data_IF_863733626180
#
_entry.id   IF_863733626180
#
_cell.length_a   1.000
_cell.length_b   1.000
_cell.length_c   1.000
_cell.angle_alpha   90.00
_cell.angle_beta   90.00
_cell.angle_gamma   90.00
#
_symmetry.space_group_name_H-M   'P 1'
#
loop_
_entity.id
_entity.type
_entity.pdbx_description
1 polymer ?
#
# COMPACT_ATOMS: atom_id res chain seq x y z
N UNK A 1 -22.15 35.43 -43.08
CA UNK A 1 -23.08 34.94 -41.91
C UNK A 1 -23.14 33.55 -42.01
N UNK A 2 -22.33 32.81 -42.04
CA UNK A 2 -21.93 31.18 -41.88
C UNK A 2 -21.44 31.03 -40.82
N UNK A 3 -20.57 31.83 -40.12
CA UNK A 3 -19.34 31.70 -39.28
C UNK A 3 -20.04 31.39 -37.65
N UNK A 4 -21.12 32.50 -37.58
CA UNK A 4 -21.69 32.72 -36.15
C UNK A 4 -22.83 31.17 -35.82
N UNK A 5 -23.34 30.04 -36.95
CA UNK A 5 -24.17 29.42 -36.79
C UNK A 5 -23.09 28.05 -36.93
N UNK A 6 -22.03 28.02 -36.84
CA UNK A 6 -21.09 27.01 -36.66
C UNK A 6 -20.68 27.16 -34.97
N UNK A 7 -20.41 28.14 -34.48
CA UNK A 7 -19.81 28.03 -33.13
C UNK A 7 -21.20 28.05 -32.08
N UNK A 8 -22.66 27.92 -32.44
CA UNK A 8 -23.47 28.03 -31.56
C UNK A 8 -23.89 26.02 -31.13
N UNK A 9 -22.78 25.26 -32.53
CA UNK A 9 -23.41 23.66 -32.33
C UNK A 9 -22.04 22.89 -31.39
N UNK A 10 -21.10 23.92 -30.91
CA UNK A 10 -19.87 23.35 -30.45
C UNK A 10 -19.92 23.17 -28.82
N UNK A 11 -20.70 23.79 -28.28
CA UNK A 11 -21.36 23.72 -26.87
C UNK A 11 -21.65 22.71 -26.17
N UNK A 12 -21.06 21.39 -26.09
CA UNK A 12 -21.54 19.86 -25.63
C UNK A 12 -21.23 20.15 -24.26
N UNK A 13 -22.39 20.77 -23.56
CA UNK A 13 -22.55 21.17 -21.96
C UNK A 13 -22.46 20.21 -21.28
N UNK A 14 -21.66 19.99 -20.66
CA UNK A 14 -20.94 19.62 -19.55
C UNK A 14 -22.26 19.10 -18.58
N UNK A 15 -22.73 17.77 -19.13
CA UNK A 15 -23.49 16.86 -18.32
C UNK A 15 -23.19 16.66 -16.37
N UNK A 16 -24.39 17.49 -15.65
CA UNK A 16 -23.96 17.16 -14.40
C UNK A 16 -24.65 16.37 -13.71
N UNK A 17 -24.81 15.43 -13.04
CA UNK A 17 -25.75 14.73 -12.08
C UNK A 17 -26.07 15.83 -10.84
N UNK A 18 -27.49 16.05 -11.08
CA UNK A 18 -28.49 16.66 -9.88
C UNK A 18 -29.55 15.77 -9.10
N UNK A 19 -29.49 15.70 -8.03
CA UNK A 19 -30.12 15.01 -7.18
C UNK A 19 -31.61 16.38 -6.89
N UNK A 20 -32.76 15.60 -6.85
CA UNK A 20 -33.82 16.36 -6.79
C UNK A 20 -34.50 15.47 -5.82
N UNK A 21 -35.65 16.27 -5.12
CA UNK A 21 -37.04 16.28 -4.40
C UNK A 21 -37.76 17.22 -5.02
N UNK A 22 -38.92 16.14 -5.58
CA UNK A 22 -40.48 16.73 -6.04
C UNK A 22 -41.93 15.96 -5.74
N UNK A 23 -42.94 16.83 -5.65
CA UNK A 23 -44.08 16.18 -5.11
C UNK A 23 -44.80 15.45 -6.34
N UNK A 24 -45.63 14.59 -6.12
CA UNK A 24 -46.31 13.94 -7.79
C UNK A 24 -47.84 14.79 -7.66
N UNK A 25 -48.39 14.65 -8.79
CA UNK A 25 -49.81 15.23 -8.75
C UNK A 25 -50.77 14.69 -7.09
N UNK A 26 -50.26 13.57 -6.45
CA UNK A 26 -50.88 12.76 -5.85
C UNK A 26 -50.59 13.35 -4.28
N UNK A 27 -49.30 14.70 -4.32
CA UNK A 27 -48.76 15.39 -3.53
C UNK A 27 -47.71 13.86 -2.50
N UNK A 28 -47.21 13.08 -2.95
CA UNK A 28 -46.31 12.03 -2.74
C UNK A 28 -45.05 12.49 -3.22
N UNK A 29 -44.00 12.81 -2.29
CA UNK A 29 -42.80 13.53 -2.61
C UNK A 29 -41.53 12.06 -3.07
N UNK A 30 -41.75 12.54 -4.08
CA UNK A 30 -40.14 11.65 -4.74
C UNK A 30 -38.88 11.78 -5.07
N UNK A 31 -38.18 11.09 -4.80
CA UNK A 31 -36.70 11.67 -5.04
C UNK A 31 -35.79 10.93 -6.27
N UNK A 32 -34.98 11.38 -6.69
CA UNK A 32 -34.00 10.56 -7.70
C UNK A 32 -33.08 11.44 -7.79
N UNK A 33 -32.36 11.53 -8.83
CA UNK A 33 -31.25 11.85 -9.84
C UNK A 33 -31.52 11.56 -11.23
N UNK A 34 -30.75 12.99 -11.57
CA UNK A 34 -30.94 13.46 -13.30
C UNK A 34 -29.68 13.71 -13.70
N UNK A 35 -28.83 13.57 -14.91
CA UNK A 35 -28.47 14.02 -15.58
C UNK A 35 -28.54 14.89 -16.42
N UNK A 36 -28.62 16.24 -16.34
CA UNK A 36 -28.43 17.60 -16.90
C UNK A 36 -27.37 18.66 -17.40
N UNK A 37 -27.80 19.08 -18.22
CA UNK A 37 -26.43 20.76 -18.50
C UNK A 37 -26.82 21.76 -17.31
N UNK A 38 -27.98 21.93 -16.78
CA UNK A 38 -28.76 22.64 -15.72
C UNK A 38 -29.57 22.43 -14.89
N UNK A 39 -29.49 23.14 -13.65
CA UNK A 39 -30.57 22.78 -12.83
C UNK A 39 -31.89 23.22 -13.56
N UNK A 40 -32.01 24.08 -14.42
CA UNK A 40 -33.39 24.87 -15.26
C UNK A 40 -33.54 23.39 -16.48
N UNK A 41 -32.80 22.86 -16.45
CA UNK A 41 -33.11 21.64 -17.25
C UNK A 41 -33.63 19.99 -16.96
N UNK A 42 -33.21 20.44 -15.17
CA UNK A 42 -33.87 19.26 -14.56
C UNK A 42 -35.10 19.93 -13.84
N UNK A 43 -34.99 21.07 -13.81
CA UNK A 43 -36.51 21.45 -13.12
C UNK A 43 -37.86 21.56 -14.21
N UNK A 44 -37.39 21.73 -15.81
CA UNK A 44 -38.19 21.91 -17.26
C UNK A 44 -38.77 20.47 -17.29
N UNK A 45 -37.90 19.12 -17.22
CA UNK A 45 -37.87 17.87 -17.54
C UNK A 45 -39.00 17.57 -16.28
N UNK A 46 -38.32 17.86 -15.16
CA UNK A 46 -39.30 17.06 -13.73
C UNK A 46 -40.67 17.63 -13.88
N UNK A 47 -40.79 18.92 -14.32
CA UNK A 47 -42.50 20.04 -14.28
C UNK A 47 -43.25 19.30 -15.56
N UNK A 48 -42.57 18.59 -16.66
CA UNK A 48 -43.10 18.25 -17.96
C UNK A 48 -43.51 16.69 -17.56
N UNK A 49 -42.98 16.03 -16.35
CA UNK A 49 -43.10 14.91 -15.75
C UNK A 49 -44.49 14.92 -14.92
N UNK A 50 -45.05 15.93 -14.86
CA UNK A 50 -46.11 16.32 -13.81
C UNK A 50 -45.71 16.44 -12.20
N UNK A 51 -44.01 16.60 -11.97
CA UNK A 51 -43.52 16.93 -10.49
C UNK A 51 -43.10 17.90 -10.39
N UNK A 52 -43.47 18.41 -9.23
CA UNK A 52 -43.37 19.91 -8.53
C UNK A 52 -41.90 19.88 -7.85
N UNK A 53 -40.73 20.32 -8.49
CA UNK A 53 -39.77 20.13 -7.74
C UNK A 53 -39.68 20.84 -6.60
N UNK A 54 -39.25 20.48 -5.49
CA UNK A 54 -39.32 20.99 -3.73
C UNK A 54 -37.64 21.86 -4.08
N UNK A 55 -36.36 20.51 -4.18
CA UNK A 55 -35.34 20.91 -4.09
C UNK A 55 -34.52 20.01 -5.45
N UNK A 56 -33.84 21.31 -5.49
CA UNK A 56 -32.34 20.59 -6.58
C UNK A 56 -31.59 20.85 -6.38
N UNK A 57 -30.51 19.95 -6.23
CA UNK A 57 -29.18 20.35 -6.01
C UNK A 57 -27.98 19.81 -6.71
N UNK A 58 -27.26 20.25 -7.56
CA UNK A 58 -26.12 19.87 -8.01
C UNK A 58 -24.99 18.82 -7.10
N UNK A 59 -25.20 17.51 -7.58
CA UNK A 59 -24.27 16.46 -7.04
C UNK A 59 -23.06 17.28 -6.63
N UNK A 60 -22.70 17.72 -5.70
CA UNK A 60 -21.14 17.61 -5.58
C UNK A 60 -20.44 16.50 -5.82
N UNK A 61 -20.34 15.93 -6.76
CA UNK A 61 -19.37 14.83 -7.16
C UNK A 61 -18.21 15.05 -6.00
N UNK A 62 -18.32 13.98 -5.11
CA UNK A 62 -17.48 13.63 -4.07
C UNK A 62 -15.79 14.00 -4.14
N UNK A 63 -14.94 14.86 -3.45
CA UNK A 63 -13.61 14.75 -4.19
C UNK A 63 -13.07 13.43 -3.89
N UNK A 64 -12.59 12.92 -5.00
CA UNK A 64 -12.43 11.41 -5.08
C UNK A 64 -11.72 11.20 -4.70
N UNK A 65 -10.84 10.24 -3.30
CA UNK A 65 -10.10 9.78 -2.93
C UNK A 65 -8.84 9.63 -3.57
N UNK A 66 -7.73 9.43 -3.37
CA UNK A 66 -7.46 8.08 -3.97
C UNK A 66 -7.20 7.13 -4.40
N UNK A 67 -6.95 6.54 -5.58
CA UNK A 67 -7.32 5.09 -5.53
C UNK A 67 -6.27 4.32 -5.00
N UNK A 68 -6.68 3.07 -3.87
CA UNK A 68 -5.92 2.67 -3.30
C UNK A 68 -5.80 1.28 -3.28
N UNK A 69 -4.76 0.65 -2.77
CA UNK A 69 -4.65 -1.14 -3.37
C UNK A 69 -6.14 -2.01 -2.88
N UNK A 70 -6.44 -1.43 -1.73
CA UNK A 70 -7.95 -2.21 -0.79
C UNK A 70 -8.94 -2.01 -2.38
N UNK A 71 -9.14 -0.85 -3.14
CA UNK A 71 -10.39 -0.29 -4.12
C UNK A 71 -10.14 -1.40 -4.83
N UNK A 72 -8.55 -1.33 -5.85
CA UNK A 72 -7.83 -2.15 -6.70
C UNK A 72 -8.50 -3.74 -6.21
N UNK A 73 -7.88 -4.25 -4.96
CA UNK A 73 -8.55 -5.62 -4.81
C UNK A 73 -10.51 -6.27 -4.71
N UNK A 74 -10.75 -4.82 -4.04
CA UNK A 74 -12.03 -4.92 -4.21
C UNK A 74 -12.75 -5.22 -5.48
N UNK A 75 -12.50 -4.54 -6.10
CA UNK A 75 -12.71 -4.55 -7.43
C UNK A 75 -12.59 -6.18 -8.39
N UNK A 76 -11.52 -6.35 -7.88
CA UNK A 76 -11.13 -7.95 -8.66
C UNK A 76 -11.68 -8.86 -8.41
N UNK A 77 -11.97 -8.59 -6.77
CA UNK A 77 -12.96 -9.46 -6.24
C UNK A 77 -14.35 -9.44 -6.68
N UNK A 78 -14.85 -8.45 -6.91
CA UNK A 78 -16.31 -8.23 -7.00
C UNK A 78 -16.77 -8.96 -8.59
N UNK A 79 -15.47 -8.00 -9.91
CA UNK A 79 -15.78 -8.72 -10.88
C UNK A 79 -15.92 -9.97 -11.47
N UNK A 80 -14.12 -10.59 -10.24
CA UNK A 80 -14.46 -12.19 -10.67
C UNK A 80 -15.34 -12.75 -10.05
N UNK A 81 -16.68 -12.37 -9.18
CA UNK A 81 -17.73 -13.19 -8.92
C UNK A 81 -18.97 -12.72 -9.49
N UNK A 82 -18.85 -11.78 -10.28
CA UNK A 82 -19.71 -11.47 -10.96
C UNK A 82 -19.70 -11.93 -12.61
N UNK A 83 -18.70 -12.23 -13.05
CA UNK A 83 -18.29 -12.84 -14.23
C UNK A 83 -18.61 -14.60 -14.14
N UNK A 84 -17.96 -15.08 -13.16
CA UNK A 84 -18.38 -16.59 -12.64
C UNK A 84 -19.64 -16.39 -12.09
N UNK A 85 -20.26 -15.11 -11.81
CA UNK A 85 -22.46 -15.36 -11.93
C UNK A 85 -22.72 -15.66 -13.48
N UNK A 86 -22.08 -15.42 -14.56
CA UNK A 86 -22.53 -15.49 -15.78
C UNK A 86 -23.28 -13.98 -16.47
N UNK A 87 -22.33 -13.02 -15.50
CA UNK A 87 -22.89 -11.41 -16.35
C UNK A 87 -21.96 -10.87 -16.61
N UNK A 88 -22.66 -10.42 -17.75
CA UNK A 88 -21.50 -9.84 -19.10
C UNK A 88 -20.47 -8.62 -18.49
N UNK A 89 -18.99 -8.84 -18.85
CA UNK A 89 -18.31 -7.91 -18.61
C UNK A 89 -18.25 -6.92 -18.43
N UNK A 90 -19.03 -5.85 -19.30
CA UNK A 90 -19.36 -4.28 -19.57
C UNK A 90 -20.41 -4.08 -18.66
N UNK A 91 -21.69 -4.76 -18.49
CA UNK A 91 -22.11 -5.01 -17.19
C UNK A 91 -21.84 -4.93 -15.72
N UNK A 92 -20.71 -6.40 -15.98
CA UNK A 92 -20.08 -6.05 -14.28
C UNK A 92 -19.19 -5.01 -13.80
N UNK A 93 -18.54 -4.34 -14.87
CA UNK A 93 -18.03 -3.12 -14.16
C UNK A 93 -18.67 -1.49 -14.51
N UNK A 94 -19.54 -1.60 -15.07
CA UNK A 94 -21.13 -0.82 -15.01
C UNK A 94 -21.85 -0.96 -13.39
N UNK A 95 -21.95 -2.11 -12.86
CA UNK A 95 -22.54 -2.48 -11.72
C UNK A 95 -21.23 -2.31 -10.97
N UNK A 96 -20.26 -2.84 -10.24
CA UNK A 96 -18.89 -2.33 -9.80
C UNK A 96 -18.49 -0.52 -10.17
N UNK A 97 -18.46 0.16 -10.85
CA UNK A 97 -18.31 1.35 -10.95
C UNK A 97 -19.76 2.36 -10.46
N UNK A 98 -20.46 1.92 -10.77
CA UNK A 98 -21.79 2.23 -9.66
C UNK A 98 -21.50 2.04 -8.51
N UNK A 99 -21.27 1.34 -8.13
CA UNK A 99 -21.19 0.85 -6.58
C UNK A 99 -19.78 1.58 -5.63
N UNK A 100 -18.72 1.61 -6.48
CA UNK A 100 -17.87 2.23 -5.92
C UNK A 100 -18.61 3.39 -4.94
N UNK A 101 -17.80 3.45 -4.06
CA UNK A 101 -17.66 4.51 -2.85
C UNK A 101 -16.93 5.64 -2.89
N UNK A 102 -16.02 5.45 -3.13
CA UNK A 102 -14.79 6.17 -3.80
C UNK A 102 -14.78 6.73 -5.81
N UNK A 103 -15.38 8.05 -5.61
CA UNK A 103 -15.28 8.82 -7.21
C UNK A 103 -14.32 8.95 -8.13
N UNK A 104 -13.18 8.39 -7.55
CA UNK A 104 -11.71 8.15 -8.30
C UNK A 104 -11.61 6.69 -9.20
N UNK A 105 -12.29 5.89 -8.08
CA UNK A 105 -12.56 4.22 -8.19
C UNK A 105 -13.03 4.16 -9.98
N UNK A 106 -14.59 4.75 -9.18
CA UNK A 106 -15.81 5.16 -10.52
C UNK A 106 -15.66 5.39 -11.62
N UNK A 107 -14.33 6.60 -11.45
CA UNK A 107 -14.13 7.33 -13.02
C UNK A 107 -13.15 6.26 -13.75
N UNK A 108 -12.02 5.81 -13.29
CA UNK A 108 -11.64 4.75 -13.30
C UNK A 108 -11.78 3.60 -14.07
N UNK A 109 -12.69 2.97 -13.48
CA UNK A 109 -13.36 1.68 -14.15
C UNK A 109 -14.21 2.15 -14.91
N UNK A 110 -14.90 3.32 -15.41
CA UNK A 110 -15.88 4.07 -16.25
C UNK A 110 -14.88 4.26 -17.28
N UNK A 111 -13.27 4.49 -17.20
CA UNK A 111 -12.96 4.74 -18.37
C UNK A 111 -12.38 3.40 -18.94
N UNK A 112 -11.83 2.37 -18.01
CA UNK A 112 -11.75 1.43 -18.38
C UNK A 112 -12.52 0.94 -19.20
N UNK A 113 -14.36 0.52 -18.80
CA UNK A 113 -14.66 0.49 -19.77
C UNK A 113 -15.11 1.00 -21.20
N UNK A 114 -15.30 2.20 -21.04
CA UNK A 114 -15.44 2.42 -22.60
C UNK A 114 -14.24 2.08 -23.24
N UNK A 115 -12.99 2.04 -22.40
CA UNK A 115 -12.47 1.53 -23.82
C UNK A 115 -12.54 0.18 -24.25
N UNK A 116 -13.02 -0.54 -23.64
CA UNK A 116 -12.99 -2.25 -23.88
C UNK A 116 -14.30 -2.10 -24.96
N UNK A 117 -15.59 -0.62 -24.36
CA UNK A 117 -16.62 -1.01 -25.43
C UNK A 117 -16.13 -0.53 -26.53
N UNK A 118 -15.10 0.25 -26.71
CA UNK A 118 -14.95 0.75 -27.91
C UNK A 118 -13.51 -0.44 -29.00
N UNK A 119 -13.52 -1.22 -27.93
CA UNK A 119 -13.02 -2.77 -28.71
C UNK A 119 -11.50 -2.93 -28.53
N UNK A 120 -11.28 -2.11 -27.56
CA UNK A 120 -9.22 -2.82 -26.83
C UNK A 120 -9.42 -3.64 -26.24
N UNK A 121 -9.04 -4.89 -26.29
CA UNK A 121 -8.88 -6.05 -25.24
C UNK A 121 -8.69 -5.29 -23.35
N UNK A 122 -9.03 -6.21 -22.76
CA UNK A 122 -8.99 -5.97 -21.21
C UNK A 122 -7.89 -5.84 -20.77
N UNK A 123 -6.65 -6.53 -21.13
CA UNK A 123 -5.60 -6.38 -20.98
C UNK A 123 -4.68 -5.13 -21.06
N UNK A 124 -5.04 -4.70 -22.71
CA UNK A 124 -4.47 -3.34 -23.23
C UNK A 124 -5.27 -2.00 -22.26
N UNK A 125 -6.76 -2.07 -21.81
CA UNK A 125 -7.55 -1.22 -21.28
C UNK A 125 -6.80 -1.39 -19.84
N UNK A 126 -6.42 -1.78 -18.89
CA UNK A 126 -5.43 -2.19 -17.84
C UNK A 126 -4.32 -1.58 -17.81
N UNK A 127 -3.69 -1.95 -19.07
CA UNK A 127 -1.82 -1.36 -19.25
C UNK A 127 -2.03 -0.13 -19.33
N UNK A 128 -3.17 0.87 -19.82
CA UNK A 128 -3.20 2.63 -19.68
C UNK A 128 -2.85 2.73 -17.92
N UNK A 129 -2.87 2.13 -17.25
CA UNK A 129 -3.36 2.35 -15.76
C UNK A 129 -1.68 1.49 -15.17
N UNK A 130 -0.92 1.49 -15.24
CA UNK A 130 0.41 0.66 -14.57
C UNK A 130 0.52 1.08 -12.83
N UNK A 131 0.04 2.20 -13.23
CA UNK A 131 0.01 2.33 -11.59
C UNK A 131 -0.80 1.70 -10.42
N UNK A 132 -1.70 0.83 -10.86
CA UNK A 132 -2.96 0.23 -10.29
C UNK A 132 -2.58 -0.87 -11.25
N UNK A 133 -2.67 -1.35 -12.04
CA UNK A 133 -2.41 -2.92 -12.64
C UNK A 133 -1.19 -3.15 -13.05
N UNK A 134 -0.56 -3.78 -12.16
CA UNK A 134 0.85 -4.12 -12.59
C UNK A 134 0.90 -5.51 -14.13
N UNK A 135 2.47 -5.74 -14.28
CA UNK A 135 2.44 -6.67 -15.50
C UNK A 135 2.04 -7.97 -15.20
N UNK A 136 2.28 -8.28 -14.16
CA UNK A 136 1.50 -9.57 -13.76
C UNK A 136 0.04 -9.49 -14.10
N UNK A 137 -1.09 -8.43 -13.28
CA UNK A 137 -2.33 -8.71 -13.64
C UNK A 137 -2.96 -8.69 -15.19
N UNK A 138 -1.90 -8.14 -15.99
CA UNK A 138 -2.26 -7.45 -17.15
C UNK A 138 -2.11 -8.59 -18.15
N UNK A 139 -1.04 -9.49 -17.99
CA UNK A 139 -0.71 -10.79 -18.40
C UNK A 139 -1.36 -11.73 -17.74
N UNK A 140 -1.88 -11.91 -16.69
CA UNK A 140 -3.21 -12.76 -16.32
C UNK A 140 -4.48 -12.94 -17.13
N UNK A 141 -5.04 -11.28 -16.93
CA UNK A 141 -5.71 -11.13 -18.03
C UNK A 141 -5.98 -11.12 -18.98
N UNK A 142 -4.48 -11.44 -20.04
CA UNK A 142 -4.42 -11.10 -21.21
C UNK A 142 -4.37 -12.80 -21.78
N UNK A 143 -4.33 -13.81 -21.02
CA UNK A 143 -4.09 -15.17 -20.80
C UNK A 143 -5.53 -15.43 -20.97
N UNK A 144 -5.97 -14.98 -19.93
CA UNK A 144 -7.56 -15.60 -19.54
C UNK A 144 -8.24 -14.74 -20.91
N UNK A 145 -8.16 -14.07 -21.41
CA UNK A 145 -8.86 -13.18 -22.73
C UNK A 145 -9.04 -14.16 -23.41
N UNK A 146 -7.52 -14.69 -24.16
CA UNK A 146 -6.93 -15.24 -25.12
C UNK A 146 -7.60 -16.74 -25.46
N UNK A 147 -7.46 -17.67 -24.10
CA UNK A 147 -7.93 -18.80 -23.81
C UNK A 147 -9.27 -19.11 -23.50
N UNK A 148 -10.16 -17.78 -23.43
CA UNK A 148 -11.60 -18.04 -22.50
C UNK A 148 -12.13 -18.39 -21.68
N UNK A 149 -10.82 -18.21 -20.59
CA UNK A 149 -11.10 -18.59 -19.44
C UNK A 149 -10.66 -17.22 -18.35
N UNK A 150 -11.53 -16.03 -18.87
CA UNK A 150 -10.87 -14.84 -18.28
C UNK A 150 -11.65 -15.26 -16.66
N UNK A 151 -12.78 -15.78 -16.58
CA UNK A 151 -13.17 -15.81 -15.54
C UNK A 151 -12.40 -16.61 -13.95
N UNK A 152 -11.99 -17.73 -14.30
CA UNK A 152 -11.19 -18.50 -13.72
C UNK A 152 -9.97 -17.83 -13.03
N UNK A 153 -9.43 -17.13 -14.38
CA UNK A 153 -7.80 -15.96 -13.90
C UNK A 153 -8.20 -14.57 -13.17
N UNK A 154 -9.72 -14.33 -13.58
CA UNK A 154 -10.21 -13.23 -12.53
C UNK A 154 -10.09 -13.81 -10.65
N UNK A 155 -10.50 -14.98 -10.96
CA UNK A 155 -10.90 -15.68 -9.51
C UNK A 155 -9.37 -15.47 -8.84
N UNK A 156 -8.84 -16.45 -9.57
CA UNK A 156 -7.01 -16.52 -9.20
C UNK A 156 -6.38 -14.79 -8.45
N UNK A 157 -6.87 -14.19 -9.68
CA UNK A 157 -5.61 -12.89 -9.67
C UNK A 157 -6.62 -11.86 -8.29
N UNK A 158 -8.19 -12.01 -7.83
CA UNK A 158 -8.39 -11.55 -7.06
C UNK A 158 -8.25 -12.01 -5.40
N UNK A 159 -7.71 -13.44 -5.41
CA UNK A 159 -7.50 -13.85 -4.26
C UNK A 159 -6.22 -13.50 -4.14
N UNK A 160 -5.23 -13.73 -5.17
CA UNK A 160 -3.40 -13.43 -5.00
C UNK A 160 -3.58 -11.54 -4.05
N UNK A 161 -4.34 -10.74 -5.25
CA UNK A 161 -4.84 -9.36 -4.51
C UNK A 161 -4.71 -9.34 -2.72
N UNK A 162 -5.88 -9.98 -2.88
CA UNK A 162 -6.50 -10.17 -1.36
C UNK A 162 -5.30 -10.51 -0.13
N UNK A 163 -4.50 -11.54 -0.59
CA UNK A 163 -3.59 -12.39 0.26
C UNK A 163 -2.25 -11.10 0.12
N UNK A 164 -2.13 -10.45 -0.84
CA UNK A 164 -1.25 -9.82 -0.96
C UNK A 164 -1.44 -8.34 -0.46
N UNK A 165 -2.64 -8.15 0.31
CA UNK A 165 -3.29 -7.15 0.52
C UNK A 165 -3.77 -7.27 2.13
N UNK A 166 -3.94 -8.64 2.61
CA UNK A 166 -3.89 -9.06 4.11
C UNK A 166 -2.03 -9.34 4.61
N UNK A 167 -0.89 -9.52 3.84
CA UNK A 167 -0.23 -9.54 4.31
C UNK A 167 0.46 -8.53 4.46
N UNK A 168 0.51 -7.09 3.61
CA UNK A 168 0.68 -5.55 4.13
C UNK A 168 0.07 -5.00 5.24
N UNK A 169 -1.29 -5.75 5.57
CA UNK A 169 -2.72 -5.00 6.05
C UNK A 169 -2.12 -5.36 7.77
N UNK A 170 -1.36 -7.03 7.94
CA UNK A 170 -0.51 -7.55 9.15
C UNK A 170 0.85 -6.47 9.35
N UNK A 171 1.60 -6.66 8.32
CA UNK A 171 2.90 -6.01 8.68
C UNK A 171 2.56 -4.89 8.95
N UNK A 172 1.70 -3.68 8.70
CA UNK A 172 1.24 -2.45 8.84
C UNK A 172 0.71 -2.47 10.02
N UNK A 173 0.11 -3.13 10.95
CA UNK A 173 -1.05 -3.58 11.90
C UNK A 173 0.13 -3.77 13.15
N UNK A 174 1.31 -4.92 13.03
CA UNK A 174 2.19 -4.56 13.81
C UNK A 174 3.10 -4.00 14.07
N UNK A 175 3.30 -3.01 13.03
CA UNK A 175 4.15 -1.42 13.15
C UNK A 175 3.59 -0.59 13.88
N UNK A 176 2.04 -0.53 14.08
CA UNK A 176 1.97 0.57 14.68
C UNK A 176 1.81 0.76 16.27
N UNK A 177 1.45 -0.16 16.70
CA UNK A 177 1.83 -0.05 18.52
C UNK A 177 3.16 0.56 18.51
N UNK A 178 5.21 -0.54 17.91
CA UNK A 178 6.09 0.38 18.04
C UNK A 178 6.19 1.45 17.82
N UNK A 179 5.32 2.03 16.44
CA UNK A 179 5.50 3.35 16.03
C UNK A 179 5.09 4.38 17.39
N UNK A 180 3.69 4.41 17.66
CA UNK A 180 2.73 4.77 18.52
C UNK A 180 3.74 5.21 19.63
N UNK A 181 3.95 4.00 20.63
CA UNK A 181 5.07 4.22 21.82
C UNK A 181 6.37 5.35 21.53
N UNK A 182 7.48 5.15 20.28
CA UNK A 182 7.91 6.09 20.24
C UNK A 182 7.71 6.95 19.97
N UNK A 183 6.58 7.09 18.89
CA UNK A 183 6.48 8.73 19.19
C UNK A 183 5.65 9.60 20.59
N UNK A 184 5.66 8.64 21.35
CA UNK A 184 4.80 9.14 22.91
C UNK A 184 6.11 9.65 23.38
N UNK A 185 7.02 8.41 23.13
CA UNK A 185 8.38 8.67 23.86
C UNK A 185 9.04 10.09 23.36
N UNK A 186 9.32 10.10 22.16
CA UNK A 186 9.80 11.14 21.82
C UNK A 186 9.23 12.42 22.26
N UNK A 187 7.69 12.27 22.41
CA UNK A 187 7.17 13.82 22.06
C UNK A 187 7.75 14.07 24.06
N UNK A 188 7.45 12.77 24.99
CA UNK A 188 7.81 13.27 26.69
C UNK A 188 9.30 13.58 26.93
N UNK A 189 10.34 12.97 25.78
CA UNK A 189 11.63 13.52 26.03
C UNK A 189 11.82 14.71 25.95
N UNK A 190 11.25 15.07 25.11
CA UNK A 190 11.03 16.68 24.02
C UNK A 190 10.59 17.53 25.53
N UNK A 191 9.81 17.21 25.59
CA UNK A 191 8.82 17.67 26.89
C UNK A 191 9.91 18.01 27.99
N UNK A 192 10.23 17.36 28.58
CA UNK A 192 10.92 17.15 29.59
C UNK A 192 12.61 17.54 29.63
N UNK A 193 13.11 17.65 28.24
CA UNK A 193 14.16 18.17 27.82
C UNK A 193 13.96 19.72 27.64
N UNK A 194 13.28 20.41 26.95
CA UNK A 194 12.63 21.88 26.62
C UNK A 194 12.25 22.57 28.18
N UNK A 195 11.26 21.79 29.18
CA UNK A 195 10.83 22.29 29.98
C UNK A 195 10.97 22.50 31.67
N UNK A 196 11.40 20.92 31.82
CA UNK A 196 11.73 20.40 32.96
C UNK A 196 13.10 20.91 33.17
N UNK A 197 13.97 20.01 32.36
CA UNK A 197 15.23 20.34 32.91
C UNK A 197 15.85 21.64 32.65
N UNK A 198 15.73 22.63 31.88
CA UNK A 198 15.83 24.18 32.31
C UNK A 198 15.10 25.06 33.59
N UNK A 199 14.22 24.61 34.11
CA UNK A 199 13.43 24.43 35.44
C UNK A 199 14.25 24.07 36.47
N UNK A 200 14.75 22.88 36.45
CA UNK A 200 15.83 22.49 36.95
C UNK A 200 17.01 23.13 37.77
N UNK A 201 17.58 23.24 36.12
CA UNK A 201 19.38 24.20 36.01
C UNK A 201 18.94 25.56 36.80
N UNK A 202 17.47 26.41 36.66
CA UNK A 202 17.66 27.54 37.75
C UNK A 202 17.56 27.28 38.97
N UNK A 203 17.10 26.43 39.13
CA UNK A 203 17.02 26.44 41.02
C UNK A 203 18.28 25.88 41.17
N UNK A 204 19.24 25.10 40.73
CA UNK A 204 20.45 24.27 40.89
C UNK A 204 21.40 25.55 41.02
N UNK A 205 21.40 26.74 40.19
CA UNK A 205 22.21 27.90 39.90
C UNK A 205 22.10 28.38 41.05
N UNK A 206 21.14 28.68 41.67
CA UNK A 206 20.39 29.08 42.63
C UNK A 206 21.60 29.07 44.28
N UNK A 207 21.47 27.76 44.35
CA UNK A 207 22.22 27.17 45.10
C UNK A 207 23.84 27.13 45.35
N UNK A 208 24.70 27.59 44.20
CA UNK A 208 26.00 27.72 44.37
C UNK A 208 26.87 26.42 44.40
N UNK A 209 25.70 25.03 44.23
CA UNK A 209 26.86 23.92 44.28
C UNK A 209 27.75 23.17 43.01
N UNK A 210 28.22 22.85 43.00
CA UNK A 210 28.82 21.89 41.85
C UNK A 210 27.99 20.90 41.68
N UNK A 211 27.43 20.61 40.05
CA UNK A 211 26.59 19.73 39.54
C UNK A 211 27.30 18.65 39.34
N UNK A 212 27.20 17.64 39.49
CA UNK A 212 27.35 16.23 39.31
C UNK A 212 27.62 15.82 37.71
N UNK A 213 28.88 15.29 37.29
CA UNK A 213 29.24 15.25 36.01
C UNK A 213 27.97 14.75 35.25
N UNK A 214 27.21 13.81 35.48
CA UNK A 214 26.16 13.00 35.01
C UNK A 214 25.11 14.04 34.52
N UNK A 215 24.65 15.11 35.55
CA UNK A 215 23.78 16.12 35.51
C UNK A 215 24.36 17.54 34.32
N UNK A 216 25.48 17.55 34.23
CA UNK A 216 26.22 18.31 33.48
C UNK A 216 25.76 17.92 31.85
N UNK A 217 26.15 16.55 31.77
CA UNK A 217 26.21 16.39 30.36
C UNK A 217 24.44 16.43 29.74
N UNK A 218 23.70 16.20 30.86
CA UNK A 218 22.01 16.36 30.22
C UNK A 218 21.83 17.74 30.12
N UNK A 219 22.72 18.57 30.88
CA UNK A 219 22.12 20.28 31.01
C UNK A 219 22.88 20.72 29.67
N UNK A 220 23.85 19.84 29.68
CA UNK A 220 24.42 20.38 28.29
C UNK A 220 24.09 19.97 26.82
N UNK A 221 23.24 18.42 26.60
CA UNK A 221 22.81 18.51 25.92
C UNK A 221 21.20 18.81 25.47
N UNK A 222 20.51 18.92 26.47
CA UNK A 222 19.24 19.92 26.78
C UNK A 222 19.77 21.21 26.09
N UNK A 223 20.54 22.02 26.65
CA UNK A 223 20.92 23.32 25.84
C UNK A 223 21.16 23.44 25.10
N UNK A 224 21.60 22.28 24.37
CA UNK A 224 22.06 22.51 22.61
C UNK A 224 20.59 22.19 22.33
N UNK A 225 19.65 21.04 22.79
CA UNK A 225 18.55 20.60 22.55
C UNK A 225 17.44 21.99 22.28
N UNK A 226 17.80 23.10 23.05
CA UNK A 226 16.25 24.04 23.30
C UNK A 226 17.00 25.11 22.67
N UNK A 227 18.27 24.96 22.48
CA UNK A 227 18.77 26.37 21.49
C UNK A 227 18.77 25.99 19.94
N UNK A 228 18.27 24.73 19.73
CA UNK A 228 17.93 24.24 18.24
C UNK A 228 17.01 23.12 17.77
N UNK A 229 15.99 23.73 18.59
CA UNK A 229 15.17 22.33 18.61
C UNK A 229 13.98 22.92 17.35
N UNK A 230 13.86 24.30 17.16
CA UNK A 230 13.00 24.42 16.15
C UNK A 230 13.69 24.25 14.58
N UNK A 231 15.04 24.09 14.74
CA UNK A 231 15.80 23.16 13.62
C UNK A 231 15.67 22.31 13.34
N UNK A 232 16.20 21.51 14.93
CA UNK A 232 15.94 19.64 14.88
C UNK A 232 14.98 19.02 13.93
N UNK A 233 13.62 19.64 14.31
CA UNK A 233 12.60 18.72 14.10
C UNK A 233 12.32 19.25 12.59
N UNK A 234 12.03 20.54 12.27
CA UNK A 234 11.91 20.72 10.69
C UNK A 234 13.31 19.81 9.26
N UNK A 235 13.83 19.82 10.27
CA UNK A 235 15.09 19.43 9.59
C UNK A 235 15.07 17.79 9.83
N UNK A 236 14.54 17.13 10.85
CA UNK A 236 14.77 16.24 10.97
C UNK A 236 13.38 15.71 10.43
N UNK A 237 12.38 15.84 10.13
CA UNK A 237 10.88 15.79 9.27
C UNK A 237 11.51 16.11 7.65
N UNK A 238 12.06 17.17 7.39
CA UNK A 238 12.72 17.51 6.15
C UNK A 238 14.17 16.23 5.65
N UNK A 239 14.25 15.54 6.50
CA UNK A 239 15.38 14.39 6.14
C UNK A 239 14.76 13.17 6.09
N UNK A 240 13.96 12.84 6.87
CA UNK A 240 12.66 11.82 6.89
C UNK A 240 12.46 11.87 5.28
N UNK A 241 11.67 13.35 5.27
CA UNK A 241 11.00 13.08 3.82
C UNK A 241 11.60 12.99 2.65
N UNK A 242 12.69 13.79 2.43
CA UNK A 242 14.05 13.64 1.78
C UNK A 242 14.07 12.22 1.47
N UNK A 243 14.70 11.24 2.29
CA UNK A 243 14.93 9.64 2.31
C UNK A 243 13.74 9.34 1.57
N UNK A 244 12.84 9.52 2.25
CA UNK A 244 11.50 8.95 1.49
C UNK A 244 11.28 8.98 0.27
N UNK A 245 11.80 10.35 -0.49
CA UNK A 245 11.27 11.02 -1.75
C UNK A 245 12.28 9.97 -2.56
N UNK A 246 13.30 10.17 -1.89
CA UNK A 246 14.61 9.58 -3.04
C UNK A 246 14.55 7.85 -2.73
N UNK A 247 14.03 7.17 -1.61
CA UNK A 247 14.13 6.28 -1.82
C UNK A 247 12.85 5.70 -2.96
N UNK A 248 11.81 6.22 -2.67
CA UNK A 248 10.64 6.55 -4.05
C UNK A 248 11.29 6.76 -5.34
N UNK A 249 12.44 7.12 -6.01
CA UNK A 249 12.81 7.89 -7.10
C UNK A 249 13.75 7.35 -7.57
N UNK A 250 14.56 6.96 -6.47
CA UNK A 250 16.09 6.72 -7.00
C UNK A 250 16.60 4.86 -6.69
N UNK A 251 16.56 4.49 -8.14
CA UNK A 251 16.86 3.35 -8.17
C UNK A 251 17.95 2.81 -7.07
N UNK A 252 19.24 3.32 -7.33
CA UNK A 252 20.45 3.15 -6.61
C UNK A 252 19.97 2.93 -4.98
N UNK A 253 19.07 3.70 -4.53
CA UNK A 253 18.89 3.86 -3.60
C UNK A 253 17.86 2.91 -3.12
N UNK A 254 17.01 2.34 -3.49
CA UNK A 254 15.69 1.16 -3.50
C UNK A 254 17.03 -0.21 -3.62
N UNK A 255 18.33 -0.30 -4.50
CA UNK A 255 18.91 -1.26 -4.53
C UNK A 255 19.77 -1.31 -2.98
N UNK A 256 20.20 0.10 -2.46
CA UNK A 256 20.91 -0.37 -1.39
C UNK A 256 20.28 -0.67 -0.13
N UNK A 257 19.18 -0.53 -0.22
CA UNK A 257 18.14 -0.89 0.79
C UNK A 257 17.48 -1.97 0.52
N UNK A 258 17.46 -2.37 -0.35
CA UNK A 258 16.91 -4.04 0.11
C UNK A 258 18.18 -5.02 0.01
N UNK A 259 19.35 -4.89 -0.08
CA UNK A 259 20.67 -5.37 0.77
C UNK A 259 20.83 -5.17 1.72
N UNK A 260 20.43 -4.13 1.85
CA UNK A 260 20.95 -3.59 3.39
C UNK A 260 19.81 -4.41 4.40
N UNK A 261 18.29 -4.18 4.17
CA UNK A 261 17.36 -5.44 4.64
C UNK A 261 17.55 -6.21 5.21
N UNK A 262 17.54 -7.02 3.74
CA UNK A 262 18.49 -8.42 3.99
C UNK A 262 19.40 -9.15 4.89
N UNK A 263 20.31 -8.00 5.15
CA UNK A 263 21.53 -8.19 6.12
C UNK A 263 21.08 -7.58 7.74
N UNK A 264 20.09 -7.28 7.67
CA UNK A 264 19.88 -7.00 9.46
C UNK A 264 19.09 -7.67 9.73
N UNK A 265 19.51 -8.14 10.95
CA UNK A 265 18.78 -9.33 12.05
C UNK A 265 17.80 -9.63 12.49
N UNK A 266 16.97 -8.49 12.71
CA UNK A 266 15.21 -8.74 12.70
C UNK A 266 14.95 -8.62 11.72
N UNK A 267 14.71 -7.80 10.73
CA UNK A 267 14.36 -7.59 9.67
C UNK A 267 14.37 -8.48 8.60
N UNK A 268 15.72 -9.33 8.08
CA UNK A 268 15.87 -9.43 6.93
C UNK A 268 15.64 -11.22 7.04
N UNK A 269 14.85 -11.89 7.67
CA UNK A 269 14.44 -13.20 7.71
C UNK A 269 13.17 -12.97 7.60
N UNK A 270 12.64 -12.06 7.84
CA UNK A 270 10.77 -11.66 7.17
C UNK A 270 11.24 -10.89 5.63
N UNK A 271 12.13 -10.36 5.40
CA UNK A 271 11.97 -10.30 3.97
C UNK A 271 12.52 -11.00 3.17
N UNK A 272 13.02 -11.99 3.40
CA UNK A 272 13.92 -12.93 2.87
C UNK A 272 12.40 -14.28 2.83
N UNK A 273 11.64 -14.60 3.85
CA UNK A 273 10.35 -15.17 4.00
C UNK A 273 9.44 -14.41 3.17
N UNK A 274 8.98 -13.12 3.04
CA UNK A 274 8.20 -12.66 2.30
C UNK A 274 8.61 -12.18 0.90
N UNK A 275 9.56 -12.59 0.19
CA UNK A 275 10.21 -12.84 -0.96
C UNK A 275 9.87 -13.34 -1.66
N UNK A 276 10.48 -14.53 -0.56
CA UNK A 276 10.30 -15.83 -1.16
C UNK A 276 8.25 -16.40 -1.44
N UNK A 277 7.85 -16.19 -0.55
CA UNK A 277 6.21 -16.17 -0.63
C UNK A 277 5.50 -15.50 -1.68
N UNK A 278 5.70 -14.23 -1.81
CA UNK A 278 5.51 -13.53 -3.22
C UNK A 278 6.18 -14.14 -4.31
N UNK A 279 7.15 -14.25 -4.69
CA UNK A 279 7.59 -15.05 -5.54
C UNK A 279 7.20 -16.50 -5.83
N UNK A 280 6.90 -17.41 -5.06
CA UNK A 280 6.38 -18.87 -4.77
C UNK A 280 4.48 -18.56 -6.05
N UNK A 281 3.97 -17.57 -4.59
CA UNK A 281 2.97 -17.46 -5.10
C UNK A 281 2.55 -16.67 -6.69
N UNK A 282 3.19 -16.17 -6.93
CA UNK A 282 3.27 -15.32 -8.18
C UNK A 282 3.79 -16.39 -9.21
N UNK A 283 4.47 -17.47 -9.31
CA UNK A 283 4.92 -18.81 -9.73
C UNK A 283 3.96 -19.20 -10.01
N UNK A 284 3.36 -19.95 -9.14
CA UNK A 284 2.22 -20.49 -9.32
C UNK A 284 0.90 -20.80 -10.13
N UNK A 285 0.74 -19.25 -9.64
CA UNK A 285 -0.63 -18.47 -9.97
C UNK A 285 -0.63 -18.06 -11.73
N UNK A 286 0.71 -17.96 -12.05
CA UNK A 286 1.11 -17.82 -13.46
C UNK A 286 0.71 -19.18 -14.23
N UNK A 287 1.92 -19.84 -13.97
CA UNK A 287 1.93 -21.68 -13.98
C UNK A 287 0.49 -22.38 -14.36
N UNK A 288 -0.47 -22.21 -13.51
CA UNK A 288 -1.86 -22.60 -13.21
C UNK A 288 -2.87 -21.90 -13.89
N UNK A 289 -2.32 -20.97 -14.16
CA UNK A 289 -3.23 -20.03 -15.23
C UNK A 289 -2.56 -20.73 -16.95
N UNK A 290 -1.58 -21.25 -16.98
CA UNK A 290 -1.31 -21.61 -18.18
C UNK A 290 0.25 -20.57 -19.35
N UNK A 291 0.63 -19.83 -18.41
CA UNK A 291 1.26 -18.77 -18.90
C UNK A 291 2.83 -19.32 -18.77
N UNK A 292 3.38 -19.50 -20.46
CA UNK A 292 4.70 -20.36 -20.25
C UNK A 292 6.12 -19.70 -19.38
N UNK A 293 6.78 -20.57 -18.76
CA UNK A 293 7.66 -20.35 -17.60
C UNK A 293 8.56 -19.27 -17.98
N UNK A 294 9.30 -18.87 -19.02
CA UNK A 294 10.05 -17.72 -19.16
C UNK A 294 9.47 -16.74 -19.08
N UNK A 295 7.70 -16.33 -19.41
CA UNK A 295 6.88 -15.12 -19.69
C UNK A 295 6.58 -15.13 -18.23
N UNK A 296 6.35 -16.05 -17.84
CA UNK A 296 5.83 -15.90 -16.23
C UNK A 296 7.25 -15.36 -14.92
N UNK A 297 8.43 -16.08 -15.51
CA UNK A 297 9.42 -15.54 -14.95
C UNK A 297 9.49 -13.85 -14.55
N UNK A 298 9.60 -13.34 -16.10
CA UNK A 298 9.26 -11.46 -16.13
C UNK A 298 8.60 -11.21 -15.56
N UNK A 299 7.66 -11.22 -14.66
CA UNK A 299 6.30 -10.83 -14.30
C UNK A 299 7.01 -11.66 -12.60
N UNK A 300 7.34 -12.78 -12.24
CA UNK A 300 7.39 -13.21 -10.75
C UNK A 300 8.50 -12.34 -10.33
N UNK A 301 9.95 -12.24 -11.02
CA UNK A 301 10.82 -11.15 -10.75
C UNK A 301 10.11 -9.57 -9.61
N UNK A 302 9.75 -9.20 -10.53
CA UNK A 302 8.80 -7.44 -10.13
C UNK A 302 8.01 -8.09 -8.97
N UNK A 303 7.06 -9.25 -8.40
CA UNK A 303 6.56 -9.32 -7.61
C UNK A 303 7.27 -9.75 -6.33
N UNK A 304 7.70 -10.46 -6.56
CA UNK A 304 8.76 -10.94 -5.59
C UNK A 304 9.45 -9.75 -4.29
N UNK A 305 9.64 -8.37 -5.00
CA UNK A 305 9.25 -6.99 -4.11
C UNK A 305 10.81 -6.79 -3.44
N UNK A 306 11.98 -7.30 -3.84
CA UNK A 306 13.32 -7.23 -3.65
C UNK A 306 13.93 -7.50 -4.74
N UNK A 307 15.09 -5.83 -5.03
CA UNK A 307 15.95 -6.28 -5.93
C UNK A 307 16.74 -7.44 -6.04
N UNK A 308 17.17 -8.30 -5.03
CA UNK A 308 18.29 -9.34 -4.97
C UNK A 308 17.47 -10.53 -5.66
N UNK A 309 16.21 -10.23 -5.45
CA UNK A 309 15.45 -11.92 -5.73
C UNK A 309 15.13 -11.60 -7.14
N UNK A 310 14.69 -10.12 -7.96
CA UNK A 310 14.40 -9.94 -9.14
C UNK A 310 15.95 -9.84 -9.90
N UNK A 311 17.04 -9.64 -9.58
CA UNK A 311 18.24 -10.26 -10.26
C UNK A 311 18.36 -11.88 -10.63
N UNK A 312 18.02 -12.47 -9.47
CA UNK A 312 17.98 -13.66 -9.41
C UNK A 312 16.80 -14.55 -10.27
N UNK A 313 16.05 -14.05 -10.30
CA UNK A 313 14.92 -14.19 -11.39
C UNK A 313 15.25 -14.09 -12.53
N UNK A 314 15.76 -12.98 -13.13
CA UNK A 314 16.41 -12.38 -14.20
C UNK A 314 17.29 -13.11 -14.98
N UNK A 315 18.33 -13.97 -13.95
CA UNK A 315 19.19 -15.14 -13.92
C UNK A 315 18.60 -16.38 -14.52
N UNK A 316 17.69 -16.56 -13.38
CA UNK A 316 17.00 -18.26 -13.88
C UNK A 316 15.93 -17.84 -15.30
N UNK A 317 15.79 -17.39 -15.72
CA UNK A 317 14.83 -16.83 -16.49
C UNK A 317 15.66 -17.24 -17.91
N UNK A 318 17.17 -16.76 -18.24
CA UNK A 318 18.19 -16.71 -19.17
C UNK A 318 18.32 -18.42 -19.12
N UNK A 319 18.74 -18.49 -18.10
CA UNK A 319 19.26 -20.29 -17.65
C UNK A 319 18.32 -21.44 -18.15
N UNK A 320 16.45 -21.06 -18.14
CA UNK A 320 15.51 -22.07 -18.54
C UNK A 320 15.56 -21.22 -19.58
N UNK A 321 15.97 -20.55 -20.07
CA UNK A 321 15.02 -19.69 -21.61
C UNK A 321 16.55 -20.73 -22.64
N UNK A 322 17.87 -21.01 -22.33
CA UNK A 322 18.95 -21.71 -22.85
C UNK A 322 18.35 -23.55 -22.48
N UNK A 323 17.49 -23.94 -21.75
CA UNK A 323 17.08 -25.23 -21.91
C UNK A 323 17.61 -25.61 -20.42
N UNK A 324 17.61 -25.00 -19.78
CA UNK A 324 18.14 -24.92 -18.13
C UNK A 324 16.82 -25.75 -17.30
N UNK A 325 17.13 -27.29 -16.46
CA UNK A 325 16.13 -26.79 -15.64
C UNK A 325 15.46 -25.83 -14.62
N UNK A 326 14.31 -25.78 -14.31
CA UNK A 326 14.11 -24.77 -13.36
C UNK A 326 14.77 -25.00 -12.11
N UNK A 327 14.71 -26.36 -11.64
CA UNK A 327 15.57 -26.83 -10.13
C UNK A 327 17.21 -26.29 -10.34
N UNK A 328 17.40 -26.48 -11.20
CA UNK A 328 19.57 -26.11 -11.21
C UNK A 328 19.33 -24.55 -11.82
N UNK A 329 18.38 -24.32 -12.48
CA UNK A 329 18.74 -22.85 -12.41
C UNK A 329 18.22 -22.22 -11.24
N UNK A 330 17.17 -22.33 -10.17
CA UNK A 330 16.78 -21.31 -9.35
C UNK A 330 18.27 -22.17 -7.55
N UNK A 331 18.87 -23.59 -8.08
CA UNK A 331 20.40 -23.95 -7.06
C UNK A 331 21.45 -22.57 -7.81
N UNK A 332 21.37 -22.63 -8.73
CA UNK A 332 22.93 -20.92 -9.21
C UNK A 332 22.32 -20.06 -8.62
N UNK A 333 21.17 -19.72 -8.65
CA UNK A 333 20.61 -18.52 -8.26
C UNK A 333 21.15 -18.10 -6.89
N UNK A 334 21.62 -19.46 -6.05
CA UNK A 334 21.77 -19.31 -4.91
C UNK A 334 20.93 -18.26 -3.76
N UNK A 335 19.84 -17.91 -4.38
CA UNK A 335 19.12 -17.03 -3.01
C UNK A 335 17.63 -17.96 -2.69
N UNK A 336 17.50 -19.02 -2.97
CA UNK A 336 16.16 -19.99 -2.34
C UNK A 336 16.92 -21.21 -1.52
N UNK A 337 15.58 -21.24 -0.54
CA UNK A 337 16.17 -21.96 0.47
C UNK A 337 15.88 -23.80 -0.11
N UNK A 338 16.89 -24.94 0.39
CA UNK A 338 16.65 -26.08 -0.32
C UNK A 338 14.93 -26.34 -0.41
N UNK A 339 14.26 -26.52 0.45
CA UNK A 339 12.75 -26.91 0.88
C UNK A 339 11.76 -26.16 -0.88
N UNK A 340 12.15 -25.13 -1.18
CA UNK A 340 11.74 -24.44 -2.55
C UNK A 340 12.37 -25.23 -3.66
N UNK A 341 13.36 -25.29 -3.81
CA UNK A 341 14.23 -25.95 -4.63
C UNK A 341 13.82 -27.48 -4.70
N UNK A 342 13.64 -28.22 -3.68
CA UNK A 342 13.35 -29.37 -3.94
C UNK A 342 11.35 -29.97 -4.26
N UNK A 343 10.92 -28.77 -3.77
CA UNK A 343 9.34 -28.53 -4.34
C UNK A 343 9.17 -27.81 -5.93
N UNK A 344 10.31 -27.31 -6.24
CA UNK A 344 10.42 -26.95 -7.72
C UNK A 344 10.98 -28.33 -8.61
N UNK A 345 11.90 -29.32 -8.01
CA UNK A 345 12.00 -30.29 -8.59
C UNK A 345 10.81 -31.63 -8.49
N UNK A 346 10.46 -31.91 -7.67
CA UNK A 346 8.89 -32.51 -7.23
C UNK A 346 8.01 -31.72 -8.63
N UNK A 347 7.65 -31.01 -8.12
CA UNK A 347 6.77 -30.33 -9.51
C UNK A 347 7.43 -30.55 -11.26
N UNK A 348 8.73 -30.05 -11.70
CA UNK A 348 8.86 -30.45 -12.57
C UNK A 348 8.58 -31.63 -13.01
N UNK A 349 9.41 -32.74 -12.55
CA UNK A 349 9.32 -33.85 -12.52
C UNK A 349 7.92 -34.41 -12.73
N UNK A 350 6.88 -34.06 -12.08
CA UNK A 350 5.64 -34.81 -12.13
C UNK A 350 4.21 -33.81 -12.64
N UNK A 351 5.13 -32.61 -13.49
CA UNK A 351 3.97 -31.64 -13.79
C UNK A 351 3.24 -31.01 -13.26
N UNK A 352 3.42 -31.20 -12.13
CA UNK A 352 2.60 -30.24 -10.39
C UNK A 352 3.26 -29.44 -10.10
N UNK A 353 4.00 -28.54 -10.89
CA UNK A 353 5.00 -27.45 -10.61
C UNK A 353 4.21 -26.29 -9.77
N UNK A 354 2.71 -25.69 -10.08
CA UNK A 354 1.71 -25.04 -9.98
C UNK A 354 1.22 -25.34 -8.31
N UNK A 355 0.90 -26.92 -8.21
CA UNK A 355 0.30 -27.12 -7.15
C UNK A 355 2.03 -27.56 -6.05
N UNK A 356 2.80 -27.55 -6.36
CA UNK A 356 4.12 -27.76 -5.12
C UNK A 356 4.53 -26.24 -4.97
N UNK A 357 4.11 -25.81 -6.39
CA UNK A 357 4.74 -24.26 -5.42
C UNK A 357 3.83 -23.57 -4.06
N UNK A 358 2.23 -23.85 -4.93
CA UNK A 358 1.74 -23.44 -4.27
C UNK A 358 1.44 -23.81 -2.68
N UNK A 359 1.97 -25.28 -2.26
CA UNK A 359 1.96 -25.45 -1.08
C UNK A 359 3.37 -24.88 -0.18
N UNK A 360 4.16 -24.58 -1.28
CA UNK A 360 5.21 -23.99 -0.66
C UNK A 360 5.46 -22.06 -0.71
N UNK A 361 3.89 -21.59 -1.17
CA UNK A 361 3.72 -20.33 -0.61
C UNK A 361 2.96 -19.99 0.41
N UNK A 362 1.80 -21.04 0.56
CA UNK A 362 1.67 -21.16 1.76
C UNK A 362 2.25 -21.39 3.16
N UNK A 363 3.10 -22.50 2.67
CA UNK A 363 4.33 -22.26 3.94
C UNK A 363 4.62 -21.08 4.30
N UNK A 364 5.31 -20.71 3.55
CA UNK A 364 6.20 -19.00 3.26
C UNK A 364 5.24 -17.90 3.87
N UNK A 365 3.64 -18.27 3.39
CA UNK A 365 3.06 -17.25 4.09
C UNK A 365 2.46 -17.23 5.46
N UNK A 366 2.61 -18.77 5.94
CA UNK A 366 2.85 -18.46 7.79
C UNK A 366 3.73 -18.62 8.18
N UNK A 367 4.75 -18.27 7.96
CA UNK A 367 6.22 -18.17 8.32
C UNK A 367 6.26 -16.74 8.16
N UNK A 368 6.06 -15.73 7.10
CA UNK A 368 5.83 -14.60 7.41
C UNK A 368 5.17 -14.09 8.55
N UNK A 369 3.63 -14.74 8.83
CA UNK A 369 2.48 -14.34 10.23
C UNK A 369 3.83 -14.98 11.22
N UNK A 370 4.33 -15.73 11.43
CA UNK A 370 4.92 -16.26 12.87
C UNK A 370 6.11 -15.16 12.47
N UNK A 371 6.92 -14.59 11.90
CA UNK A 371 7.97 -13.78 11.93
C UNK A 371 7.56 -12.43 12.34
N UNK A 372 6.38 -12.22 11.70
CA UNK A 372 5.41 -10.71 12.08
C UNK A 372 5.54 -10.53 13.77
N UNK A 373 4.73 -11.94 13.70
CA UNK A 373 4.50 -11.56 15.43
C UNK A 373 5.66 -11.83 16.33
N UNK A 374 6.90 -12.53 16.00
CA UNK A 374 8.26 -13.05 16.56
C UNK A 374 8.67 -10.84 16.92
N UNK A 375 8.70 -10.54 15.33
CA UNK A 375 8.79 -8.67 15.49
C UNK A 375 8.56 -8.30 16.38
N UNK A 376 7.05 -8.67 16.71
CA UNK A 376 5.83 -7.51 17.33
C UNK A 376 6.57 -7.80 18.49
N UNK A 377 6.36 -9.08 19.54
CA UNK A 377 7.34 -9.09 20.67
C UNK A 377 8.07 -9.26 20.72
N UNK A 378 9.40 -9.11 20.27
CA UNK A 378 10.68 -8.54 20.74
C UNK A 378 10.97 -6.97 20.79
N UNK A 379 9.88 -6.20 20.15
CA UNK A 379 9.80 -4.58 20.05
C UNK A 379 9.61 -4.41 21.79
N UNK A 380 9.09 -5.13 22.51
CA UNK A 380 8.28 -4.89 23.42
C UNK A 380 9.60 -4.18 24.39
N UNK A 381 10.49 -5.39 24.80
CA UNK A 381 11.73 -5.33 25.45
C UNK A 381 12.57 -4.53 25.23
N UNK A 382 12.62 -4.44 23.74
CA UNK A 382 13.67 -3.26 23.37
C UNK A 382 13.27 -1.75 23.80
N UNK A 383 11.94 -1.81 23.38
CA UNK A 383 11.22 -0.42 23.54
C UNK A 383 11.63 -0.33 25.24
N UNK A 384 11.21 -1.24 25.81
CA UNK A 384 11.28 -0.74 27.93
C UNK A 384 12.52 -0.79 27.92
N UNK A 385 13.70 -1.13 27.35
CA UNK A 385 15.35 -0.97 27.51
C UNK A 385 15.29 0.22 27.08
N UNK A 386 15.33 0.33 26.15
CA UNK A 386 15.43 1.76 25.64
C UNK A 386 14.70 3.46 26.23
N UNK A 387 13.81 3.12 26.84
CA UNK A 387 13.04 4.05 27.33
C UNK A 387 13.11 4.04 28.85
N UNK A 388 13.35 3.03 29.07
CA UNK A 388 13.92 2.63 30.97
C UNK A 388 15.44 3.56 30.99
N UNK A 389 16.30 2.79 30.14
CA UNK A 389 17.80 3.62 30.13
C UNK A 389 17.76 5.30 30.20
N UNK A 390 16.58 5.73 29.30
CA UNK A 390 16.56 6.92 28.67
C UNK A 390 15.70 8.06 29.94
N UNK A 391 14.85 7.82 30.34
CA UNK A 391 14.12 7.88 31.60
C UNK A 391 14.57 8.04 32.35
N UNK A 392 15.24 6.76 32.99
CA UNK A 392 15.92 6.58 33.71
C UNK A 392 17.35 7.24 34.12
N UNK A 393 18.10 7.51 33.15
CA UNK A 393 19.25 8.13 33.48
C UNK A 393 18.75 9.54 33.08
N UNK A 394 17.58 10.04 32.69
CA UNK A 394 17.63 11.61 33.16
C UNK A 394 16.58 12.11 34.80
N UNK A 395 16.24 10.14 34.99
CA UNK A 395 15.97 11.10 36.29
C UNK A 395 16.75 11.01 37.50
N UNK A 396 17.52 10.19 37.26
CA UNK A 396 19.09 9.97 38.05
C UNK A 396 19.76 11.27 37.75
N UNK A 397 20.14 12.04 36.60
CA UNK A 397 20.69 13.11 36.92
C UNK A 397 19.97 14.23 37.19
N UNK A 398 18.63 14.11 37.35
CA UNK A 398 18.00 15.08 37.57
C UNK A 398 18.20 15.27 39.25
N UNK A 399 17.95 13.87 40.19
CA UNK A 399 17.79 13.96 41.61
C UNK A 399 19.27 13.30 42.17
N UNK A 400 20.12 13.25 41.59
CA UNK A 400 21.26 13.39 41.73
C UNK A 400 22.06 14.39 42.60
N UNK A 401 21.96 15.92 42.11
CA UNK A 401 22.25 17.07 43.15
C UNK A 401 21.85 17.21 44.03
N UNK A 402 20.36 16.60 43.78
CA UNK A 402 19.67 16.88 45.58
C UNK A 402 19.89 16.03 46.29
N UNK A 403 20.34 14.75 46.43
CA UNK A 403 20.85 13.98 47.24
C UNK A 403 22.60 14.48 47.95
N UNK A 404 23.49 15.18 47.04
CA UNK A 404 24.42 15.52 47.39
C UNK A 404 24.42 16.83 47.89
N UNK A 405 23.05 17.75 47.57
CA UNK A 405 22.90 18.62 48.58
C UNK A 405 22.86 18.45 49.87
N UNK A 406 21.41 17.34 50.12
CA UNK A 406 21.19 16.59 51.33
C UNK A 406 22.49 16.13 51.97
N UNK A 407 23.52 15.76 51.46
CA UNK A 407 24.40 14.89 52.06
C UNK A 407 25.59 16.24 52.88
N UNK A 408 25.56 17.52 52.23
CA UNK A 408 26.42 18.80 52.50
C UNK A 408 25.77 19.98 53.68
N UNK A 409 24.72 19.25 53.77
CA UNK A 409 24.07 19.99 55.05
C UNK A 409 24.21 18.94 56.17
#
# INVERSE_FOLDING_TARGET
>A
MATAAAAAAAAKSKEATFSWEGKDKAGKTIRGDMRAGSEAVVNATLRRQGILVTKVRKQRRGLGGKVTEKDISLFTRQLATMMKAGVPLLQSFEIVSKGATNAAVAKLLTEIKTEVETGSSLAAAFRKYPLYFDALFCNLVQAGEQAGILESLLDRLASYKEKILAIKSKIKSALFYPVAIVAVAIIITAVIMIFVIPAFKSVFSSFGADLPAPTLVVMAISDWFVGNWYIIFPLAGGAIWGFLEAWKRSVPVQIFMDRLMLRLPIFGDLVKKSSIARWTRTLSTMFAAGVPLVEALDSVGGAAGNYVYQMATKQIQGEVATGTSLNAAMANANVFPPMVIQMCSIGEETGALDAMLSKVADFYEAEVDDAVEALSSLMEPIIMVVLGTLIGGMVVAMYLPIFKLGAAI
#
